data_IF_842783667042
#
_entry.id   IF_842783667042
#
_cell.length_a   1.000
_cell.length_b   1.000
_cell.length_c   1.000
_cell.angle_alpha   90.00
_cell.angle_beta   90.00
_cell.angle_gamma   90.00
#
_symmetry.space_group_name_H-M   'P 1'
#
loop_
_entity.id
_entity.type
_entity.pdbx_description
1 polymer ?
#
# COMPACT_ATOMS: atom_id res chain seq x y z
N UNK A 1 -31.72 -1.28 0.03
CA UNK A 1 -30.89 -0.06 0.46
C UNK A 1 -29.29 0.18 -0.93
N UNK A 2 -30.02 1.40 -1.84
CA UNK A 2 -28.40 1.61 -2.35
C UNK A 2 -28.43 3.11 -2.43
N UNK A 3 -27.57 3.42 -1.28
CA UNK A 3 -27.20 4.49 -0.64
C UNK A 3 -26.12 4.79 -1.90
N UNK A 4 -26.08 5.89 -2.57
CA UNK A 4 -24.99 6.78 -3.24
C UNK A 4 -23.95 6.44 -2.73
N UNK A 5 -22.79 5.73 -2.98
CA UNK A 5 -21.39 5.97 -2.06
C UNK A 5 -20.68 7.18 -2.66
N UNK A 6 -21.07 8.61 -1.86
CA UNK A 6 -20.33 9.91 -2.94
C UNK A 6 -19.06 9.66 -2.69
N UNK A 7 -18.44 9.53 -1.19
CA UNK A 7 -17.24 9.87 -0.90
C UNK A 7 -16.02 8.05 -0.77
N UNK A 8 -15.22 8.36 -0.25
CA UNK A 8 -14.22 6.91 0.09
C UNK A 8 -13.01 7.05 0.03
N UNK A 9 -12.70 7.18 1.52
CA UNK A 9 -11.23 7.08 1.59
C UNK A 9 -10.25 6.55 1.12
N UNK A 10 -8.91 7.30 0.55
CA UNK A 10 -7.99 6.22 -0.53
C UNK A 10 -6.75 6.64 0.34
N UNK A 11 -6.17 5.98 0.48
CA UNK A 11 -4.44 6.00 0.48
C UNK A 11 -3.97 5.01 -0.42
N UNK A 12 -3.37 5.26 -1.33
CA UNK A 12 -2.93 4.85 -2.04
C UNK A 12 -1.53 4.39 -2.41
N UNK A 13 -1.13 3.28 -3.34
CA UNK A 13 0.04 2.71 -3.16
C UNK A 13 1.32 3.66 -3.17
N UNK A 14 1.24 5.00 -4.01
CA UNK A 14 2.39 6.11 -3.75
C UNK A 14 1.76 7.10 -4.27
N UNK A 15 2.57 8.36 -5.06
CA UNK A 15 2.01 9.43 -5.63
C UNK A 15 2.28 9.36 -7.41
N UNK A 16 2.47 8.10 -8.21
CA UNK A 16 2.47 7.84 -9.15
C UNK A 16 1.03 8.01 -9.49
N UNK A 17 1.28 8.55 -11.14
CA UNK A 17 -0.31 9.00 -11.21
C UNK A 17 -1.20 8.35 -12.02
N UNK A 18 -0.84 6.69 -12.07
CA UNK A 18 -1.41 5.39 -11.87
C UNK A 18 -2.09 5.20 -10.79
N UNK A 19 -1.18 5.40 -9.54
CA UNK A 19 -1.87 5.36 -8.11
C UNK A 19 -3.19 6.42 -7.89
N UNK A 20 -2.63 7.48 -7.96
CA UNK A 20 -3.44 8.55 -7.33
C UNK A 20 -4.29 9.03 -8.37
N UNK A 21 -3.73 9.88 -9.05
CA UNK A 21 -4.63 10.57 -10.63
C UNK A 21 -5.43 9.95 -11.07
N UNK A 22 -5.04 9.16 -11.92
CA UNK A 22 -5.42 8.13 -12.63
C UNK A 22 -6.80 8.19 -12.07
N UNK A 23 -6.36 7.20 -10.45
CA UNK A 23 -7.42 6.31 -9.77
C UNK A 23 -8.49 7.28 -9.20
N UNK A 24 -8.50 8.94 -8.91
CA UNK A 24 -9.26 9.87 -8.73
C UNK A 24 -9.97 10.54 -9.39
N UNK A 25 -9.59 10.07 -11.14
CA UNK A 25 -10.24 10.65 -12.04
C UNK A 25 -11.15 9.11 -12.53
N UNK A 26 -10.94 8.13 -12.57
CA UNK A 26 -11.56 6.92 -12.72
C UNK A 26 -13.60 6.74 -11.36
N UNK A 27 -12.83 7.39 -10.46
CA UNK A 27 -14.17 7.32 -9.21
C UNK A 27 -14.73 8.24 -9.29
N UNK A 28 -14.19 9.78 -10.09
CA UNK A 28 -14.84 10.65 -10.16
C UNK A 28 -15.77 10.74 -11.29
N UNK A 29 -15.24 9.53 -12.51
CA UNK A 29 -16.43 9.27 -13.80
C UNK A 29 -17.99 8.34 -13.23
N UNK A 30 -17.19 7.98 -11.96
CA UNK A 30 -18.15 7.39 -11.29
C UNK A 30 -19.09 8.00 -10.07
N UNK A 31 -18.89 9.65 -10.29
CA UNK A 31 -19.87 10.36 -9.42
C UNK A 31 -19.38 10.05 -7.65
N UNK A 32 -18.31 9.88 -7.73
CA UNK A 32 -17.50 9.36 -6.46
C UNK A 32 -16.21 9.64 -6.54
N UNK A 33 -15.96 10.80 -5.06
CA UNK A 33 -15.26 11.58 -4.50
C UNK A 33 -14.04 10.59 -3.55
N UNK A 34 -13.15 10.60 -4.24
CA UNK A 34 -11.55 9.86 -3.27
C UNK A 34 -11.23 11.30 -2.60
N UNK A 35 -11.16 11.00 -1.09
CA UNK A 35 -10.54 11.51 0.08
C UNK A 35 -9.01 11.29 0.52
N UNK A 36 -8.21 11.60 0.18
CA UNK A 36 -6.98 11.59 0.03
C UNK A 36 -5.82 11.95 1.36
N UNK A 37 -4.81 11.10 1.98
CA UNK A 37 -3.93 12.16 3.01
C UNK A 37 -2.99 13.07 1.73
N UNK A 38 -2.61 14.30 2.50
CA UNK A 38 -1.92 15.24 1.93
C UNK A 38 -0.92 15.03 0.81
N UNK A 39 -1.04 15.19 0.00
CA UNK A 39 -0.03 14.43 -1.07
C UNK A 39 1.58 14.79 -0.41
N UNK A 40 2.01 15.48 0.22
CA UNK A 40 3.68 15.87 0.66
C UNK A 40 3.67 14.66 1.73
N UNK A 41 2.79 13.80 1.96
CA UNK A 41 3.02 12.93 3.50
C UNK A 41 2.71 11.40 2.12
N UNK A 42 2.35 11.50 1.15
CA UNK A 42 2.79 10.47 -0.06
C UNK A 42 4.21 10.12 0.26
N UNK A 43 4.75 8.98 -0.48
CA UNK A 43 5.72 8.72 -0.75
C UNK A 43 5.85 8.69 -2.50
N UNK A 44 6.88 9.89 -2.54
CA UNK A 44 7.25 9.75 -4.42
C UNK A 44 8.62 9.26 -4.46
N UNK A 45 8.57 8.51 -5.41
CA UNK A 45 10.24 7.75 -6.27
C UNK A 45 11.03 7.27 -4.95
N UNK A 46 11.91 8.13 -4.58
CA UNK A 46 12.45 7.11 -3.91
C UNK A 46 12.47 7.41 -2.44
N UNK A 47 12.11 8.22 -2.13
CA UNK A 47 11.17 8.98 -0.65
C UNK A 47 10.42 8.39 0.01
N UNK A 48 10.11 7.45 0.67
CA UNK A 48 9.17 6.98 1.65
C UNK A 48 8.87 8.05 1.79
N UNK A 49 7.37 7.63 2.17
CA UNK A 49 5.74 8.73 2.49
C UNK A 49 5.77 8.18 4.18
N UNK A 50 5.14 9.23 4.39
CA UNK A 50 4.48 9.39 6.09
C UNK A 50 3.90 8.83 7.03
N UNK A 51 3.87 7.77 7.23
CA UNK A 51 3.15 6.90 7.91
C UNK A 51 2.28 7.18 8.83
N UNK A 52 2.85 8.12 10.00
CA UNK A 52 2.43 8.78 10.67
C UNK A 52 1.49 10.12 10.65
N UNK A 53 1.80 10.84 9.70
CA UNK A 53 0.79 12.02 9.00
C UNK A 53 -0.36 11.58 8.19
N UNK A 54 -0.39 10.00 8.16
CA UNK A 54 -1.09 9.27 7.02
C UNK A 54 -2.22 8.79 7.53
N UNK A 55 -1.77 8.45 8.79
CA UNK A 55 -2.31 7.76 9.83
C UNK A 55 -3.09 8.43 10.87
N UNK A 56 -2.48 10.33 11.06
CA UNK A 56 -3.24 11.23 11.78
C UNK A 56 -4.49 11.45 11.11
N UNK A 57 -4.01 11.63 9.70
CA UNK A 57 -4.88 12.35 8.23
C UNK A 57 -6.27 11.04 8.59
N UNK A 58 -6.28 9.52 8.61
CA UNK A 58 -7.36 9.09 8.63
C UNK A 58 -7.78 8.77 9.84
N UNK A 59 -7.37 9.18 10.97
CA UNK A 59 -8.03 9.52 12.73
C UNK A 59 -8.95 10.57 12.52
N UNK A 60 -8.15 11.67 11.62
CA UNK A 60 -9.26 12.76 11.38
C UNK A 60 -10.49 12.56 10.37
N UNK A 61 -10.95 11.79 10.04
CA UNK A 61 -11.90 11.31 8.71
C UNK A 61 -12.97 10.81 9.62
N UNK A 62 -14.39 11.48 8.84
CA UNK A 62 -15.63 10.40 9.25
C UNK A 62 -15.52 8.95 9.24
N UNK A 63 -15.56 8.09 10.47
CA UNK A 63 -15.78 6.97 10.37
C UNK A 63 -16.62 6.11 10.21
N UNK A 64 -17.84 6.73 9.78
CA UNK A 64 -18.90 6.22 8.62
C UNK A 64 -18.05 5.97 7.20
N UNK A 65 -17.00 6.54 6.73
CA UNK A 65 -17.00 6.18 5.45
C UNK A 65 -16.10 5.45 5.31
N UNK A 66 -16.88 4.63 4.30
CA UNK A 66 -15.45 3.70 3.21
C UNK A 66 -14.06 3.94 3.37
N UNK A 67 -13.24 3.00 3.48
CA UNK A 67 -12.03 3.33 3.25
C UNK A 67 -11.28 2.13 2.00
N UNK A 68 -10.38 2.51 1.30
CA UNK A 68 -9.67 1.87 0.15
C UNK A 68 -8.36 2.20 0.58
N UNK A 69 -6.94 1.08 1.08
CA UNK A 69 -5.89 1.27 1.68
C UNK A 69 -5.04 0.86 1.41
N UNK A 70 -3.52 1.22 0.64
CA UNK A 70 -2.45 0.56 0.42
C UNK A 70 -1.74 -0.17 1.96
N UNK A 71 -1.78 -1.18 2.26
CA UNK A 71 -0.76 -1.90 3.42
C UNK A 71 0.43 -1.46 3.08
N UNK A 72 1.15 -1.22 2.54
CA UNK A 72 2.73 -0.73 1.67
C UNK A 72 2.54 0.88 2.12
N UNK A 73 1.92 1.85 1.55
CA UNK A 73 1.84 3.20 2.24
C UNK A 73 1.86 3.32 3.82
N UNK A 74 0.43 2.55 4.57
CA UNK A 74 0.10 2.74 5.61
C UNK A 74 1.45 2.16 6.50
N UNK A 75 2.24 1.20 6.19
CA UNK A 75 3.40 0.25 7.22
C UNK A 75 4.78 1.44 7.21
N UNK A 76 5.13 1.13 5.76
CA UNK A 76 6.49 1.61 4.83
C UNK A 76 6.31 3.16 4.11
N UNK A 77 5.24 3.29 4.05
CA UNK A 77 5.14 5.10 3.57
C UNK A 77 5.57 4.89 2.06
N UNK A 78 5.66 3.27 1.47
CA UNK A 78 4.61 2.97 -0.27
C UNK A 78 5.20 1.83 -1.02
N UNK A 79 5.24 2.08 -1.71
CA UNK A 79 6.43 0.45 -2.19
C UNK A 79 7.80 0.37 -2.62
N UNK A 80 8.35 1.25 -2.56
CA UNK A 80 9.82 1.04 -2.50
C UNK A 80 10.15 0.96 -1.29
N UNK A 81 9.50 1.87 -0.42
CA UNK A 81 10.02 1.60 0.94
C UNK A 81 9.85 -0.27 1.74
N UNK A 82 8.58 -0.69 0.78
CA UNK A 82 7.61 -1.75 1.83
C UNK A 82 9.35 -2.59 1.08
N UNK A 83 10.09 -2.70 0.27
CA UNK A 83 11.06 -3.64 -0.31
C UNK A 83 12.40 -3.07 -0.21
N UNK A 84 12.46 -2.39 0.36
CA UNK A 84 13.82 -1.80 0.61
C UNK A 84 14.73 -2.22 1.87
N UNK A 85 15.93 -2.99 2.00
CA UNK A 85 16.42 -3.77 2.39
C UNK A 85 16.61 -3.42 4.02
N UNK A 86 17.08 -2.05 3.46
CA UNK A 86 16.74 -1.18 5.15
C UNK A 86 15.81 -0.60 5.84
N UNK A 87 15.16 -0.88 5.47
CA UNK A 87 13.55 -0.20 6.29
C UNK A 87 13.45 -1.06 7.11
N UNK A 88 12.77 -0.24 8.59
CA UNK A 88 12.84 -0.77 9.98
C UNK A 88 11.27 -1.68 9.68
N UNK A 89 11.62 -2.69 10.30
CA UNK A 89 10.20 -4.08 10.37
C UNK A 89 9.28 -3.71 11.36
N UNK A 90 10.27 -2.88 12.48
CA UNK A 90 9.86 -2.89 13.82
C UNK A 90 8.63 -1.30 13.97
N UNK A 91 9.56 -0.49 12.64
CA UNK A 91 8.69 1.05 12.67
C UNK A 91 7.18 0.14 12.08
N UNK A 92 7.71 -0.43 10.73
CA UNK A 92 6.45 -0.72 9.87
C UNK A 92 5.19 -1.87 10.83
N UNK A 93 5.53 -2.51 11.50
CA UNK A 93 4.81 -3.35 12.70
C UNK A 93 4.44 -2.70 13.64
N UNK A 94 4.91 -1.17 13.80
CA UNK A 94 4.27 -0.35 14.95
C UNK A 94 3.29 0.49 13.87
N UNK A 95 2.94 1.13 12.83
CA UNK A 95 2.49 1.36 11.94
C UNK A 95 1.36 0.88 11.72
N UNK A 96 1.57 -0.50 11.52
CA UNK A 96 0.42 -1.43 11.21
C UNK A 96 -0.46 -1.77 12.35
N UNK A 97 0.31 -1.94 13.62
CA UNK A 97 -0.89 -1.90 14.90
C UNK A 97 -1.48 -0.89 14.74
N UNK A 98 -1.09 0.34 14.63
CA UNK A 98 -1.57 1.80 14.77
C UNK A 98 -2.67 2.14 13.82
N UNK A 99 -2.85 1.46 12.27
CA UNK A 99 -3.88 1.14 11.48
C UNK A 99 -4.28 0.09 11.70
N UNK A 100 -4.50 -1.14 12.21
CA UNK A 100 -5.48 -1.81 13.22
C UNK A 100 -6.30 -1.37 14.27
N UNK A 101 -5.71 -0.59 15.32
CA UNK A 101 -6.23 0.32 16.54
C UNK A 101 -7.30 1.12 15.89
N UNK A 102 -6.86 2.07 14.67
CA UNK A 102 -7.64 3.23 13.94
C UNK A 102 -9.07 2.32 13.80
N UNK A 103 -9.16 0.84 12.76
CA UNK A 103 -10.26 0.10 11.80
C UNK A 103 -11.15 0.14 12.94
N UNK A 104 -10.39 -0.77 14.34
CA UNK A 104 -11.00 -0.90 15.13
C UNK A 104 -12.47 0.16 15.70
N UNK A 105 -12.00 1.06 15.44
CA UNK A 105 -13.02 2.40 15.78
C UNK A 105 -13.35 2.85 15.24
N UNK A 106 -13.43 2.12 13.56
CA UNK A 106 -14.09 3.16 12.22
C UNK A 106 -15.19 1.70 12.35
N UNK A 107 -16.77 2.40 11.69
CA UNK A 107 -17.69 1.52 11.32
C UNK A 107 -17.89 1.65 9.46
N UNK A 108 -17.16 2.09 8.89
CA UNK A 108 -17.89 1.96 7.25
C UNK A 108 -16.50 1.05 7.31
N UNK A 109 -16.96 0.70 6.10
CA UNK A 109 -16.10 -0.84 5.56
C UNK A 109 -14.85 -0.68 5.17
N UNK A 110 -14.06 -1.21 5.39
CA UNK A 110 -12.44 -1.38 4.79
C UNK A 110 -12.10 -2.63 3.76
N UNK A 111 -11.45 -1.78 2.35
CA UNK A 111 -11.09 -2.81 1.58
C UNK A 111 -9.57 -2.28 1.45
N UNK A 112 -8.87 -3.25 2.05
CA UNK A 112 -6.88 -3.63 1.82
C UNK A 112 -6.18 -4.22 1.20
N UNK A 113 -5.38 -3.56 0.58
CA UNK A 113 -4.51 -4.74 -0.32
C UNK A 113 -3.02 -4.52 0.11
N UNK A 114 -1.96 -5.19 0.28
CA UNK A 114 -1.09 -5.14 -0.57
C UNK A 114 -0.03 -6.17 -1.23
N UNK A 115 1.18 -5.28 -1.88
CA UNK A 115 1.67 -5.85 -3.17
C UNK A 115 2.33 -7.07 -2.84
N UNK A 116 1.89 -7.90 -3.41
CA UNK A 116 2.74 -9.23 -3.73
C UNK A 116 4.41 -9.16 -4.46
N UNK A 117 5.48 -9.33 -3.86
CA UNK A 117 6.88 -9.30 -4.16
C UNK A 117 6.95 -10.24 -5.72
N UNK A 118 7.51 -9.81 -6.85
CA UNK A 118 8.13 -11.00 -7.30
C UNK A 118 9.24 -12.05 -6.89
N UNK A 119 9.41 -13.41 -6.90
CA UNK A 119 10.28 -13.98 -6.33
C UNK A 119 11.68 -13.94 -6.85
N UNK A 120 11.65 -13.22 -8.10
CA UNK A 120 13.12 -12.85 -8.36
C UNK A 120 13.09 -11.21 -8.38
N UNK A 121 14.11 -10.73 -8.08
CA UNK A 121 13.94 -9.13 -8.62
C UNK A 121 14.06 -8.45 -9.76
N UNK A 122 14.08 -7.27 -9.97
CA UNK A 122 14.24 -6.71 -11.32
C UNK A 122 15.54 -7.37 -12.05
N UNK A 123 15.72 -7.85 -13.28
CA UNK A 123 16.80 -7.71 -13.92
C UNK A 123 16.89 -7.23 -14.98
N UNK A 124 18.42 -6.46 -15.29
CA UNK A 124 18.77 -5.30 -16.10
C UNK A 124 20.00 -5.55 -16.59
N UNK A 125 20.92 -6.68 -16.08
CA UNK A 125 21.68 -7.55 -16.87
C UNK A 125 21.39 -9.05 -17.30
N UNK A 126 22.22 -9.78 -17.98
CA UNK A 126 22.10 -10.98 -18.22
C UNK A 126 22.73 -12.15 -17.16
N UNK A 127 23.52 -11.75 -15.60
CA UNK A 127 23.40 -12.01 -14.84
C UNK A 127 22.92 -12.15 -13.64
N UNK A 128 22.14 -10.40 -13.79
CA UNK A 128 20.77 -11.00 -12.83
C UNK A 128 19.39 -11.69 -13.02
N UNK A 129 19.82 -12.12 -14.21
CA UNK A 129 18.64 -13.32 -15.03
C UNK A 129 18.97 -14.78 -14.29
N UNK A 130 20.33 -14.88 -14.63
CA UNK A 130 20.77 -16.21 -14.16
C UNK A 130 20.40 -16.47 -13.08
N UNK A 131 20.99 -15.46 -11.83
CA UNK A 131 20.55 -15.24 -10.45
C UNK A 131 19.29 -15.32 -10.32
N UNK A 132 18.56 -14.77 -10.87
CA UNK A 132 17.02 -14.77 -10.78
C UNK A 132 16.52 -16.67 -11.14
N UNK A 133 17.01 -17.18 -11.89
CA UNK A 133 16.47 -18.65 -11.74
C UNK A 133 17.12 -19.29 -11.02
N UNK A 134 18.63 -18.85 -10.63
CA UNK A 134 18.71 -19.41 -9.58
C UNK A 134 17.63 -19.88 -8.32
N UNK A 135 17.55 -18.51 -7.60
CA UNK A 135 16.57 -18.18 -7.09
C UNK A 135 15.29 -18.92 -6.88
N UNK A 136 14.69 -18.97 -8.24
CA UNK A 136 13.39 -19.30 -8.73
C UNK A 136 13.51 -21.06 -8.65
N UNK A 137 14.48 -21.84 -8.66
CA UNK A 137 14.78 -23.53 -9.07
C UNK A 137 14.85 -23.27 -7.22
N UNK A 138 15.41 -22.87 -6.26
CA UNK A 138 15.67 -23.16 -4.80
C UNK A 138 14.26 -22.99 -4.64
N UNK A 139 13.57 -21.85 -4.84
CA UNK A 139 12.06 -21.95 -4.28
C UNK A 139 11.08 -23.12 -4.44
N UNK A 140 11.41 -23.41 -6.00
CA UNK A 140 10.76 -24.58 -6.12
C UNK A 140 11.18 -26.10 -5.47
N UNK A 141 12.71 -26.30 -5.75
CA UNK A 141 12.67 -27.47 -4.51
C UNK A 141 12.40 -27.18 -3.27
N UNK A 142 12.51 -25.65 -2.10
CA UNK A 142 12.16 -25.64 -0.93
C UNK A 142 10.19 -26.12 -0.87
N UNK A 143 9.73 -25.72 -1.87
CA UNK A 143 8.38 -26.49 -2.57
C UNK A 143 8.68 -27.64 -2.00
N UNK A 144 9.00 -28.64 -3.20
CA UNK A 144 8.94 -30.16 -3.29
C UNK A 144 9.22 -30.98 -1.92
N UNK A 145 10.57 -30.33 -1.32
CA UNK A 145 11.20 -30.92 -0.09
C UNK A 145 11.04 -30.37 1.44
N UNK A 146 9.89 -29.31 1.16
CA UNK A 146 9.27 -29.42 2.33
C UNK A 146 7.90 -30.33 3.07
N UNK A 147 7.88 -31.46 2.77
CA UNK A 147 7.32 -32.96 2.96
C UNK A 147 8.05 -33.35 3.78
#
# INVERSE_FOLDING_TARGET
MSGSIDRILFIPLDDRPCCLDMTERIAALASCRLLTPPRSALGHFQDPGKPEEILDWLESQDPELPLIASIDMVSWGGLIASRHPDSDAEEARRQFQRFCNIQQKRNGPAFVFKTLLRTAPTQTTPEEVEQAEQIVALSRMSFLYAK
#
